data_IF_427722739921
#
_entry.id   IF_427722739921
#
_cell.length_a   1.000
_cell.length_b   1.000
_cell.length_c   1.000
_cell.angle_alpha   90.00
_cell.angle_beta   90.00
_cell.angle_gamma   90.00
#
_symmetry.space_group_name_H-M   'P 1'
#
loop_
_entity.id
_entity.type
_entity.pdbx_description
1 polymer ?
#
# COMPACT_ATOMS: atom_id res chain seq x y z
N UNK A 1 6.04 -17.10 18.60
CA UNK A 1 5.72 -16.64 19.76
C UNK A 1 6.71 -15.57 20.27
N UNK A 2 6.52 -14.64 20.65
CA UNK A 2 7.94 -13.84 20.75
C UNK A 2 7.89 -13.26 22.50
N UNK A 3 8.54 -12.86 23.01
CA UNK A 3 8.64 -12.56 24.40
C UNK A 3 10.06 -12.02 24.81
N UNK A 4 9.79 -11.00 25.73
CA UNK A 4 10.94 -10.42 26.18
C UNK A 4 11.34 -10.36 27.85
N UNK A 5 10.29 -11.41 28.73
CA UNK A 5 10.56 -11.95 29.69
C UNK A 5 10.74 -13.31 29.82
N UNK A 6 11.91 -13.89 30.57
CA UNK A 6 12.39 -15.37 30.56
C UNK A 6 11.41 -16.09 30.11
N UNK A 7 10.71 -17.31 29.85
CA UNK A 7 10.02 -18.30 29.34
C UNK A 7 9.71 -19.18 30.62
N UNK A 8 10.84 -19.18 31.34
CA UNK A 8 10.35 -19.77 32.69
C UNK A 8 9.36 -18.86 33.83
N UNK A 9 9.12 -17.68 33.06
CA UNK A 9 7.42 -17.05 34.18
C UNK A 9 6.36 -18.30 33.95
N UNK A 10 5.35 -18.49 34.96
CA UNK A 10 5.10 -19.28 34.63
C UNK A 10 3.55 -18.99 33.85
N UNK A 11 3.06 -17.84 33.94
CA UNK A 11 2.08 -17.11 33.04
C UNK A 11 3.02 -17.47 31.28
N UNK A 12 3.68 -17.32 31.39
CA UNK A 12 4.57 -17.36 29.66
C UNK A 12 4.56 -18.57 29.21
N UNK A 13 4.75 -19.73 30.34
CA UNK A 13 5.02 -21.09 30.37
C UNK A 13 3.52 -21.70 29.94
N UNK A 14 2.61 -21.38 30.79
CA UNK A 14 1.47 -21.72 30.63
C UNK A 14 0.69 -21.46 29.12
N UNK A 15 0.44 -20.17 29.37
CA UNK A 15 0.20 -19.82 27.62
C UNK A 15 0.95 -20.77 26.42
N UNK A 16 2.50 -20.77 26.70
CA UNK A 16 2.74 -21.29 25.51
C UNK A 16 2.61 -22.93 25.42
N UNK A 17 2.54 -23.60 26.45
CA UNK A 17 1.84 -24.86 26.45
C UNK A 17 0.43 -25.43 26.19
N UNK A 18 -0.52 -24.33 26.20
CA UNK A 18 -1.79 -24.10 26.03
C UNK A 18 -1.58 -23.71 24.29
N UNK A 19 -1.12 -22.87 23.85
CA UNK A 19 -0.40 -22.97 22.22
C UNK A 19 0.04 -23.92 21.61
N UNK A 20 1.13 -24.74 22.53
CA UNK A 20 1.47 -26.02 21.68
C UNK A 20 0.47 -27.05 21.57
N UNK A 21 -0.21 -27.14 22.28
CA UNK A 21 -1.04 -28.17 22.11
C UNK A 21 -2.10 -27.92 21.23
N UNK A 22 -2.65 -27.14 21.29
CA UNK A 22 -3.84 -26.81 20.08
C UNK A 22 -2.88 -26.73 19.24
N UNK A 23 -2.30 -26.01 18.39
CA UNK A 23 -1.64 -26.16 17.21
C UNK A 23 -0.70 -27.84 16.76
N UNK A 24 -0.38 -28.29 18.18
CA UNK A 24 -0.02 -29.64 17.55
C UNK A 24 -1.46 -30.41 17.03
N UNK A 25 -2.57 -30.54 17.53
CA UNK A 25 -3.95 -31.29 17.50
C UNK A 25 -4.22 -30.69 15.68
N UNK A 26 -3.82 -28.96 15.36
CA UNK A 26 -4.27 -28.66 13.99
C UNK A 26 -3.11 -28.76 13.06
N UNK A 27 -1.82 -29.25 13.60
CA UNK A 27 -1.01 -29.94 12.62
C UNK A 27 0.22 -28.37 12.14
N UNK A 28 0.22 -27.60 13.47
CA UNK A 28 0.98 -26.39 13.10
C UNK A 28 1.38 -26.15 13.85
N UNK A 29 3.21 -25.95 13.56
CA UNK A 29 4.27 -25.51 14.65
C UNK A 29 4.22 -24.40 14.97
N UNK A 30 4.16 -24.18 16.32
CA UNK A 30 4.34 -22.67 17.21
C UNK A 30 5.49 -22.95 18.00
N UNK A 31 6.76 -22.15 17.75
CA UNK A 31 8.08 -21.52 18.76
C UNK A 31 8.08 -20.82 19.18
N UNK A 32 8.87 -20.44 20.59
CA UNK A 32 9.14 -19.65 21.66
C UNK A 32 10.61 -18.89 21.30
N UNK A 33 10.11 -17.64 20.56
CA UNK A 33 11.92 -16.91 20.46
C UNK A 33 11.54 -15.90 21.75
N UNK A 34 13.21 -15.93 22.74
CA UNK A 34 12.74 -15.29 23.55
C UNK A 34 14.15 -14.17 23.32
N UNK A 35 13.78 -12.70 23.62
CA UNK A 35 14.73 -11.43 23.16
C UNK A 35 14.54 -10.79 24.18
N UNK A 36 16.25 -10.25 24.93
CA UNK A 36 15.93 -9.31 26.18
C UNK A 36 15.99 -8.08 25.05
N UNK A 37 14.98 -7.32 25.75
CA UNK A 37 15.10 -5.65 25.51
C UNK A 37 16.08 -5.04 25.64
N UNK A 38 16.28 -4.13 24.87
CA UNK A 38 17.58 -3.09 25.20
C UNK A 38 16.41 -1.53 25.21
N UNK A 39 16.44 -1.12 26.42
CA UNK A 39 15.87 -0.20 27.19
C UNK A 39 16.35 1.08 26.85
N UNK A 40 17.28 1.20 26.39
CA UNK A 40 18.21 2.66 25.44
C UNK A 40 17.53 2.78 24.10
N UNK A 41 17.01 1.99 23.46
CA UNK A 41 16.68 2.20 22.23
C UNK A 41 15.41 2.93 21.73
N UNK A 42 15.25 3.76 21.65
CA UNK A 42 13.82 3.93 21.46
C UNK A 42 13.28 3.41 20.26
N UNK A 43 13.61 2.77 19.61
CA UNK A 43 12.95 2.15 18.81
C UNK A 43 12.23 0.49 19.17
N UNK A 44 10.85 0.19 18.98
CA UNK A 44 10.41 -0.54 19.45
C UNK A 44 10.08 -1.51 18.01
N UNK A 45 10.25 -2.86 18.08
CA UNK A 45 10.57 -4.03 16.81
C UNK A 45 9.32 -4.73 16.82
N UNK A 46 8.43 -4.66 18.35
CA UNK A 46 7.52 -5.97 18.62
C UNK A 46 7.12 -4.73 19.85
N UNK A 47 5.54 -4.84 19.36
CA UNK A 47 4.39 -4.35 20.52
C UNK A 47 4.99 -4.71 21.85
N UNK A 48 5.26 -6.19 22.35
CA UNK A 48 5.32 -6.50 23.60
C UNK A 48 6.52 -6.51 24.04
N UNK A 49 7.14 -5.58 23.03
CA UNK A 49 8.39 -4.56 24.38
C UNK A 49 8.32 -3.56 24.73
N UNK A 50 6.97 -2.54 24.44
CA UNK A 50 6.54 -1.60 25.37
C UNK A 50 6.39 -1.75 26.57
N UNK A 51 5.16 -3.02 26.49
CA UNK A 51 4.68 -3.42 27.93
C UNK A 51 5.72 -3.92 28.79
N UNK A 52 6.86 -4.62 28.12
CA UNK A 52 7.69 -5.25 29.04
C UNK A 52 9.11 -4.06 29.92
N UNK A 53 8.93 -2.44 28.72
CA UNK A 53 9.68 -1.57 29.47
C UNK A 53 8.42 -1.20 30.77
N UNK A 54 7.31 -1.04 30.94
CA UNK A 54 6.82 -0.97 31.90
C UNK A 54 6.62 -2.30 32.92
N UNK A 55 7.29 -3.45 32.56
CA UNK A 55 7.44 -4.30 33.64
C UNK A 55 6.14 -5.17 33.26
N UNK A 56 5.10 -4.93 32.38
CA UNK A 56 4.42 -6.14 32.29
C UNK A 56 5.01 -7.03 31.61
N UNK A 57 4.05 -8.49 31.59
CA UNK A 57 4.24 -9.17 31.18
C UNK A 57 3.45 -9.37 29.63
N UNK A 58 4.09 -9.61 28.42
CA UNK A 58 3.25 -9.23 27.31
C UNK A 58 3.69 -10.35 26.60
N UNK A 59 3.13 -10.98 25.59
CA UNK A 59 4.12 -11.80 24.11
C UNK A 59 3.50 -10.82 22.94
N UNK A 60 4.04 -11.68 21.45
CA UNK A 60 3.52 -11.03 20.19
C UNK A 60 3.76 -12.15 19.60
N UNK A 61 2.27 -12.19 19.14
CA UNK A 61 2.27 -13.62 18.04
C UNK A 61 2.90 -12.91 16.62
N UNK A 62 3.73 -13.75 15.92
CA UNK A 62 4.08 -12.86 14.53
C UNK A 62 4.27 -15.04 13.74
N UNK A 63 4.52 -14.69 12.30
CA UNK A 63 5.23 -15.17 11.55
C UNK A 63 6.58 -15.21 11.59
N UNK A 64 6.73 -14.03 11.41
CA UNK A 64 8.53 -13.29 11.52
C UNK A 64 9.24 -13.91 12.52
N UNK A 65 10.06 -14.54 12.09
CA UNK A 65 11.11 -15.24 12.78
C UNK A 65 12.43 -14.05 13.29
N UNK A 66 12.45 -13.06 12.79
CA UNK A 66 13.20 -11.83 13.61
C UNK A 66 12.76 -10.54 13.19
N UNK A 67 12.82 -9.70 13.75
CA UNK A 67 12.34 -8.34 13.94
C UNK A 67 12.54 -7.89 12.46
N UNK A 68 11.57 -7.42 12.03
CA UNK A 68 11.50 -6.73 10.92
C UNK A 68 12.24 -5.34 10.87
N UNK A 69 12.62 -5.08 9.97
CA UNK A 69 13.77 -3.51 9.45
C UNK A 69 12.21 -2.54 9.78
N UNK A 70 12.54 -1.43 9.83
CA UNK A 70 11.40 0.06 10.23
C UNK A 70 10.39 0.17 8.48
N UNK A 71 9.52 -0.15 8.41
CA UNK A 71 8.10 -0.52 7.15
C UNK A 71 8.93 -1.15 6.08
N UNK A 72 9.56 -2.36 6.94
CA UNK A 72 10.53 -3.53 5.98
C UNK A 72 9.11 -3.75 4.63
N UNK A 73 8.27 -4.53 5.56
CA UNK A 73 7.08 -4.70 5.48
C UNK A 73 5.57 -4.50 5.23
N UNK A 74 5.68 -2.85 5.38
CA UNK A 74 4.13 -2.33 5.84
C UNK A 74 4.10 -1.50 4.80
N UNK A 75 2.77 -1.35 4.36
CA UNK A 75 2.73 -0.26 3.20
C UNK A 75 2.95 -0.40 1.62
N UNK A 76 4.05 -1.21 0.94
CA UNK A 76 4.22 -1.18 0.01
C UNK A 76 3.36 -1.63 -1.24
N UNK A 77 3.59 -1.38 -2.22
CA UNK A 77 2.58 -0.99 -2.99
C UNK A 77 2.20 -2.17 -3.79
N UNK A 78 2.92 -3.25 -3.23
CA UNK A 78 2.77 -5.05 -3.60
C UNK A 78 1.81 -5.48 -2.74
N UNK A 79 1.22 -4.94 -1.85
CA UNK A 79 0.47 -5.37 -0.80
C UNK A 79 -0.84 -5.40 -1.64
N UNK A 80 -1.16 -6.61 -1.70
CA UNK A 80 -2.10 -6.56 -2.73
C UNK A 80 -3.10 -7.95 -2.24
N UNK A 81 -4.20 -7.76 -2.59
CA UNK A 81 -5.16 -8.93 -2.08
C UNK A 81 -4.24 -10.53 -2.73
N UNK A 82 -3.92 -10.30 -3.58
CA UNK A 82 -3.67 -11.68 -4.26
C UNK A 82 -2.52 -12.39 -3.10
N UNK A 83 -1.44 -11.40 -2.15
CA UNK A 83 -0.56 -12.24 -1.44
C UNK A 83 -0.90 -12.50 -0.36
N UNK A 84 -2.22 -12.90 0.13
CA UNK A 84 -2.89 -13.58 1.06
C UNK A 84 -3.86 -14.58 0.67
N UNK A 85 -3.89 -15.68 1.26
CA UNK A 85 -4.49 -16.82 1.54
C UNK A 85 -5.28 -16.66 2.44
N UNK A 86 -6.81 -16.77 2.21
CA UNK A 86 -7.76 -16.97 2.67
C UNK A 86 -7.41 -18.54 4.12
N UNK A 87 -7.13 -19.62 3.53
CA UNK A 87 -7.32 -20.53 4.25
C UNK A 87 -5.77 -20.86 5.38
N UNK A 88 -5.03 -20.00 4.35
CA UNK A 88 -4.17 -19.54 5.73
C UNK A 88 -4.88 -18.53 7.31
N UNK A 89 -5.20 -17.94 6.52
CA UNK A 89 -5.95 -16.99 7.47
C UNK A 89 -7.29 -17.43 8.52
N UNK A 90 -7.84 -18.32 8.10
CA UNK A 90 -9.12 -19.13 8.56
C UNK A 90 -8.53 -19.85 9.76
N UNK A 91 -7.19 -20.68 9.27
CA UNK A 91 -6.42 -21.74 10.30
C UNK A 91 -5.83 -20.76 11.11
N UNK A 92 -5.20 -19.43 10.99
CA UNK A 92 -4.76 -18.61 12.22
C UNK A 92 -5.68 -18.05 12.71
N UNK A 93 -7.10 -17.87 12.80
CA UNK A 93 -7.81 -17.22 13.44
C UNK A 93 -8.86 -18.73 14.25
N UNK A 94 -8.84 -19.51 13.65
CA UNK A 94 -9.34 -20.71 14.19
C UNK A 94 -7.97 -21.52 15.75
N UNK A 95 -6.54 -21.29 15.65
CA UNK A 95 -5.75 -21.25 16.38
C UNK A 95 -6.09 -20.33 17.49
N UNK A 96 -6.20 -18.62 17.20
CA UNK A 96 -6.25 -18.21 17.96
C UNK A 96 -7.70 -17.73 19.22
N UNK A 97 -8.96 -18.24 18.35
CA UNK A 97 -9.93 -18.34 19.09
C UNK A 97 -10.53 -19.97 19.97
N UNK A 98 -9.65 -20.47 19.30
CA UNK A 98 -9.61 -21.83 20.01
C UNK A 98 -8.89 -21.66 21.29
N UNK A 99 -7.38 -21.14 21.20
CA UNK A 99 -6.22 -20.91 22.68
C UNK A 99 -6.87 -19.94 23.35
N UNK A 100 -7.81 -18.74 23.32
CA UNK A 100 -8.35 -17.80 23.93
C UNK A 100 -9.61 -18.73 24.70
N UNK A 101 -10.36 -19.38 24.06
CA UNK A 101 -11.78 -19.98 24.67
C UNK A 101 -11.55 -20.99 25.75
N UNK A 102 -10.17 -21.67 25.53
CA UNK A 102 -9.89 -22.72 25.82
C UNK A 102 -8.96 -22.00 27.55
N UNK A 103 -8.39 -20.69 27.22
CA UNK A 103 -7.63 -20.35 28.44
C UNK A 103 -9.21 -19.24 29.40
N UNK A 104 -9.74 -19.31 28.56
CA UNK A 104 -10.71 -18.01 29.58
C UNK A 104 -12.04 -19.35 30.62
N UNK A 105 -12.25 -20.65 29.53
CA UNK A 105 -13.05 -21.48 29.90
C UNK A 105 -12.56 -22.58 31.29
N UNK A 106 -11.14 -22.37 31.16
CA UNK A 106 -10.08 -22.76 31.74
C UNK A 106 -10.31 -24.91 31.31
N UNK A 107 -10.58 -24.93 29.63
CA UNK A 107 -10.71 -26.67 29.20
C UNK A 107 -9.00 -27.30 29.13
N UNK A 108 -8.41 -26.86 30.21
CA UNK A 108 -7.08 -27.23 30.14
C UNK A 108 -7.32 -29.23 29.62
N UNK A 109 -5.96 -29.30 28.74
CA UNK A 109 -5.91 -31.05 28.70
C UNK A 109 -7.47 -31.75 28.29
N UNK A 110 -8.48 -30.73 27.94
CA UNK A 110 -10.02 -31.76 27.31
C UNK A 110 -9.66 -31.60 26.43
N UNK A 111 -9.98 -32.71 25.27
CA UNK A 111 -9.75 -32.79 23.74
C UNK A 111 -11.50 -32.13 23.34
N UNK A 112 -11.61 -31.02 23.48
CA UNK A 112 -12.94 -30.35 23.24
C UNK A 112 -12.64 -29.15 22.37
N UNK A 113 -12.99 -29.29 20.89
CA UNK A 113 -12.78 -28.28 20.08
C UNK A 113 -13.68 -27.54 19.79
N UNK A 114 -13.80 -26.02 20.27
CA UNK A 114 -14.93 -24.95 20.38
C UNK A 114 -15.33 -24.42 19.64
N UNK A 115 -14.35 -24.28 18.80
CA UNK A 115 -14.72 -23.76 17.21
C UNK A 115 -14.84 -24.67 16.26
N UNK A 116 -15.26 -25.86 16.42
CA UNK A 116 -15.15 -27.00 15.27
C UNK A 116 -16.22 -26.91 14.23
N UNK A 117 -15.94 -26.93 13.04
CA UNK A 117 -16.16 -26.69 11.64
C UNK A 117 -17.52 -27.16 11.35
N UNK A 118 -18.36 -28.14 12.34
CA UNK A 118 -19.49 -28.44 11.90
C UNK A 118 -20.12 -27.83 12.69
N UNK A 119 -20.24 -27.35 13.54
CA UNK A 119 -21.18 -26.44 15.28
C UNK A 119 -21.47 -25.14 14.76
N UNK A 120 -22.30 -24.72 15.75
CA UNK A 120 -22.76 -23.07 15.16
C UNK A 120 -22.05 -22.40 15.79
N UNK A 121 -20.82 -22.17 16.51
CA UNK A 121 -19.64 -21.48 16.96
C UNK A 121 -18.40 -21.46 15.55
N UNK A 122 -18.80 -22.21 14.41
CA UNK A 122 -17.82 -22.41 13.18
C UNK A 122 -17.80 -20.93 12.80
N UNK A 123 -15.89 -20.66 12.23
CA UNK A 123 -15.59 -19.62 11.89
C UNK A 123 -16.36 -19.42 10.53
N UNK A 124 -17.08 -18.60 10.06
CA UNK A 124 -17.71 -17.83 9.03
C UNK A 124 -16.66 -17.58 7.88
N UNK A 125 -16.26 -18.34 6.75
CA UNK A 125 -14.96 -18.03 5.87
C UNK A 125 -15.62 -16.95 4.84
N UNK A 126 -17.25 -16.56 4.57
CA UNK A 126 -17.76 -15.72 4.00
C UNK A 126 -17.18 -14.56 4.48
N UNK A 127 -17.85 -14.32 6.32
CA UNK A 127 -17.27 -13.01 6.99
C UNK A 127 -15.72 -12.65 6.66
N UNK A 128 -14.95 -13.74 6.62
CA UNK A 128 -13.31 -13.38 6.98
C UNK A 128 -12.88 -13.04 5.34
N UNK A 129 -13.69 -13.45 4.61
CA UNK A 129 -13.19 -12.89 2.64
C UNK A 129 -14.03 -11.20 2.70
N UNK A 130 -15.12 -11.30 3.59
CA UNK A 130 -15.12 -10.06 3.68
C UNK A 130 -14.86 -8.51 4.12
N UNK A 131 -14.27 -9.11 5.04
CA UNK A 131 -13.11 -8.18 5.58
C UNK A 131 -11.98 -8.47 4.69
N UNK A 132 -11.21 -9.08 4.52
CA UNK A 132 -10.27 -9.17 4.03
C UNK A 132 -10.30 -8.39 2.55
N UNK A 133 -11.52 -8.19 1.87
CA UNK A 133 -11.98 -7.45 0.58
C UNK A 133 -12.22 -5.80 1.11
N UNK A 134 -12.81 -5.92 1.69
CA UNK A 134 -12.77 -4.58 2.56
C UNK A 134 -11.20 -4.02 3.25
N UNK A 135 -10.30 -5.02 3.34
CA UNK A 135 -8.78 -4.22 3.84
C UNK A 135 -8.40 -4.03 2.38
N UNK A 136 -8.94 -4.60 1.61
CA UNK A 136 -7.64 -4.56 0.28
C UNK A 136 -8.06 -3.26 -0.60
N UNK A 137 -9.07 -2.81 -0.35
CA UNK A 137 -9.93 -1.54 -1.17
C UNK A 137 -9.55 -0.09 0.04
N UNK A 138 -9.40 -0.46 0.99
CA UNK A 138 -9.39 0.80 1.98
C UNK A 138 -7.69 1.03 2.46
N UNK A 139 -6.77 2.28 1.92
CA UNK A 139 -5.59 2.66 2.25
C UNK A 139 -5.50 2.76 3.46
N UNK A 140 -3.89 1.88 3.87
CA UNK A 140 -4.18 1.83 5.42
C UNK A 140 -3.03 3.17 5.80
N UNK A 141 -2.30 3.56 5.05
CA UNK A 141 -1.54 4.79 5.21
C UNK A 141 -1.47 5.91 5.81
N UNK A 142 -0.64 6.20 6.60
CA UNK A 142 -1.06 7.58 7.43
C UNK A 142 -2.06 8.49 6.57
N UNK A 143 -1.07 9.36 5.37
CA UNK A 143 -1.76 10.36 4.92
C UNK A 143 -3.45 10.07 4.55
N UNK A 144 -3.76 8.57 4.59
CA UNK A 144 -5.15 8.46 3.44
C UNK A 144 -5.98 7.87 4.81
N UNK A 145 -5.06 7.67 5.62
CA UNK A 145 -6.02 7.01 7.17
C UNK A 145 -6.22 8.35 7.99
N UNK A 146 -7.34 9.33 7.56
CA UNK A 146 -7.91 10.29 8.84
C UNK A 146 -8.08 9.98 9.96
N UNK A 147 -8.45 10.91 10.79
CA UNK A 147 -8.84 9.82 12.20
C UNK A 147 -10.28 10.01 12.17
N UNK A 148 -10.80 10.67 11.36
CA UNK A 148 -12.94 10.20 11.81
C UNK A 148 -12.68 8.97 10.21
N UNK A 149 -11.85 8.41 9.37
CA UNK A 149 -12.40 7.84 8.35
C UNK A 149 -13.30 6.77 8.78
N UNK A 150 -14.22 6.68 7.19
CA UNK A 150 -15.22 5.91 7.56
C UNK A 150 -14.77 4.06 8.25
N UNK A 151 -13.68 3.93 7.62
CA UNK A 151 -12.96 2.47 8.01
C UNK A 151 -12.63 2.48 9.71
N UNK A 152 -11.99 3.31 10.26
CA UNK A 152 -12.11 3.30 11.46
C UNK A 152 -13.61 3.08 12.58
N UNK A 153 -14.74 3.61 12.10
CA UNK A 153 -16.12 3.84 12.22
C UNK A 153 -16.76 2.72 11.90
N UNK A 154 -16.00 1.97 10.84
CA UNK A 154 -17.00 0.85 11.03
C UNK A 154 -16.18 -0.60 12.07
N UNK A 155 -14.24 -0.25 11.98
CA UNK A 155 -14.20 -1.53 13.24
C UNK A 155 -14.66 -1.33 14.14
N UNK A 156 -14.63 0.34 14.76
CA UNK A 156 -15.62 0.45 15.87
C UNK A 156 -16.89 -0.44 16.21
N UNK A 157 -17.67 0.19 15.09
CA UNK A 157 -19.09 -0.45 15.10
C UNK A 157 -18.62 -1.41 15.24
N UNK A 158 -18.19 -2.63 14.63
CA UNK A 158 -18.33 -3.83 14.44
C UNK A 158 -17.92 -4.54 15.62
N UNK A 159 -16.65 -4.28 16.22
CA UNK A 159 -16.69 -4.27 17.61
C UNK A 159 -17.60 -4.25 18.66
N UNK A 160 -18.16 -3.02 18.50
CA UNK A 160 -19.19 -2.91 19.55
C UNK A 160 -20.65 -3.65 19.54
N UNK A 161 -21.01 -4.55 18.48
CA UNK A 161 -21.91 -5.33 17.77
C UNK A 161 -21.37 -7.15 18.81
N UNK A 162 -19.88 -7.20 18.97
CA UNK A 162 -19.89 -8.48 19.77
C UNK A 162 -19.20 -7.98 21.10
N UNK A 163 -18.97 -6.98 21.32
CA UNK A 163 -18.58 -6.40 23.09
C UNK A 163 -19.07 -5.52 23.21
N UNK A 164 -19.14 -5.40 24.64
CA UNK A 164 -19.91 -4.27 25.06
C UNK A 164 -18.92 -3.05 25.50
N UNK A 165 -17.62 -2.92 25.74
CA UNK A 165 -17.25 -1.19 26.14
C UNK A 165 -15.75 -1.48 24.99
N UNK A 166 -16.17 -0.57 24.08
CA UNK A 166 -15.22 -0.31 22.99
C UNK A 166 -14.68 1.09 23.36
N UNK A 167 -13.78 1.48 23.23
CA UNK A 167 -12.69 2.87 23.24
C UNK A 167 -11.85 2.78 22.11
N UNK A 168 -11.63 3.83 21.50
CA UNK A 168 -10.72 4.30 20.49
C UNK A 168 -9.67 4.95 21.11
N UNK A 169 -8.76 4.59 21.06
CA UNK A 169 -7.45 5.23 21.66
C UNK A 169 -6.33 5.91 20.58
N UNK A 170 -5.76 6.96 20.50
CA UNK A 170 -5.61 7.44 19.70
C UNK A 170 -4.10 7.96 20.62
N UNK A 171 -2.46 7.26 19.85
CA UNK A 171 -1.72 7.58 20.08
C UNK A 171 -0.54 8.61 19.23
N UNK A 172 -0.45 9.39 19.87
CA UNK A 172 0.37 10.33 19.03
C UNK A 172 1.71 9.38 18.94
N UNK A 173 2.22 9.57 17.71
CA UNK A 173 3.84 8.80 17.16
C UNK A 173 4.22 10.37 17.27
N UNK A 174 4.93 10.77 18.55
CA UNK A 174 5.72 11.75 18.53
C UNK A 174 7.57 11.61 18.54
N UNK A 175 7.96 12.63 17.81
CA UNK A 175 9.23 12.89 17.59
C UNK A 175 9.68 12.16 16.55
N UNK A 176 9.35 11.18 15.58
CA UNK A 176 9.87 10.08 14.88
C UNK A 176 9.39 10.80 13.43
N UNK A 177 8.34 11.08 13.01
CA UNK A 177 7.71 10.76 11.94
C UNK A 177 6.68 12.14 11.88
N UNK A 178 6.86 13.07 10.66
CA UNK A 178 6.21 13.76 10.25
C UNK A 178 5.48 13.35 9.28
N UNK A 179 4.32 13.26 9.24
CA UNK A 179 3.24 12.99 8.26
C UNK A 179 2.92 13.70 7.47
N UNK A 180 3.55 13.91 5.99
CA UNK A 180 2.61 14.93 5.20
C UNK A 180 1.32 14.60 4.88
N UNK A 181 0.05 15.57 5.32
CA UNK A 181 -0.93 15.53 4.74
C UNK A 181 -1.18 15.11 3.25
N UNK A 182 -2.50 14.70 3.00
CA UNK A 182 -2.96 14.20 1.35
C UNK A 182 -2.28 15.76 0.73
N UNK A 183 -1.17 15.37 -0.30
CA UNK A 183 -0.85 16.31 -1.00
C UNK A 183 -1.65 16.42 -2.41
N UNK A 184 -2.61 17.51 -2.66
CA UNK A 184 -3.41 17.55 -3.81
C UNK A 184 -2.64 18.41 -4.62
N UNK A 185 -2.11 16.98 -5.21
CA UNK A 185 -0.84 17.67 -6.50
C UNK A 185 -1.29 17.81 -7.61
N UNK A 186 -1.50 18.86 -8.25
CA UNK A 186 -2.30 19.31 -9.84
C UNK A 186 -1.28 18.82 -10.64
N UNK A 187 -1.33 17.29 -11.27
CA UNK A 187 -0.57 17.59 -12.07
C UNK A 187 -0.86 17.72 -14.01
N UNK A 188 -0.14 19.16 -14.06
CA UNK A 188 -0.69 19.74 -15.38
C UNK A 188 0.42 19.05 -16.51
N UNK A 189 -0.21 18.44 -17.38
CA UNK A 189 0.39 18.05 -18.62
C UNK A 189 0.81 18.52 -19.60
N UNK A 190 1.75 19.09 -20.08
CA UNK A 190 1.96 20.08 -21.11
C UNK A 190 2.14 19.47 -22.47
N UNK A 191 1.95 19.47 -23.47
CA UNK A 191 2.43 18.86 -25.07
C UNK A 191 3.52 19.80 -25.40
N UNK A 192 4.56 19.63 -25.24
CA UNK A 192 5.48 20.36 -26.23
C UNK A 192 5.26 20.92 -27.49
N UNK A 193 5.92 21.82 -27.38
CA UNK A 193 5.87 21.93 -29.22
C UNK A 193 6.06 21.35 -29.98
N UNK A 194 4.86 21.20 -31.04
CA UNK A 194 4.71 20.23 -32.12
C UNK A 194 5.62 20.38 -32.74
N UNK A 195 5.95 20.00 -33.49
CA UNK A 195 6.66 19.92 -35.24
C UNK A 195 5.68 21.08 -35.95
N UNK A 196 4.53 20.52 -35.91
CA UNK A 196 3.55 20.99 -36.67
C UNK A 196 3.65 22.74 -36.67
N UNK A 197 3.65 23.12 -35.27
CA UNK A 197 4.36 24.56 -35.17
C UNK A 197 4.81 25.08 -36.22
N UNK A 198 5.99 24.91 -36.28
CA UNK A 198 7.18 24.82 -37.11
C UNK A 198 6.94 25.14 -38.34
N UNK A 199 6.41 24.21 -38.84
CA UNK A 199 5.95 24.18 -40.28
C UNK A 199 5.39 24.75 -40.47
N UNK A 200 4.06 25.27 -39.65
CA UNK A 200 3.21 26.50 -40.20
C UNK A 200 4.06 28.01 -39.85
N UNK A 201 4.46 27.76 -38.72
CA UNK A 201 5.50 29.19 -38.95
C UNK A 201 6.42 29.41 -39.71
N UNK A 202 7.15 28.33 -40.52
CA UNK A 202 8.23 28.03 -41.84
C UNK A 202 7.09 29.03 -43.29
N UNK A 203 5.89 28.31 -43.07
CA UNK A 203 4.64 28.51 -44.12
C UNK A 203 4.14 29.70 -44.12
N UNK A 204 4.33 30.73 -42.92
CA UNK A 204 3.84 31.41 -42.83
C UNK A 204 4.71 32.94 -42.85
N UNK A 205 6.26 32.73 -42.49
CA UNK A 205 7.37 33.57 -42.86
C UNK A 205 7.98 33.79 -44.58
N UNK A 206 7.28 32.34 -44.80
CA UNK A 206 7.74 31.73 -46.15
C UNK A 206 6.81 32.39 -47.37
N UNK A 207 5.80 32.19 -46.97
CA UNK A 207 4.71 32.73 -47.67
C UNK A 207 4.61 34.20 -47.51
N UNK A 208 4.81 35.44 -46.49
CA UNK A 208 5.05 36.52 -46.51
C UNK A 208 6.29 37.14 -47.20
N UNK A 209 7.32 36.91 -47.37
CA UNK A 209 8.44 36.74 -47.96
C UNK A 209 8.46 36.73 -49.50
N UNK A 210 8.01 35.66 -49.65
CA UNK A 210 7.10 35.60 -51.12
C UNK A 210 6.15 36.87 -51.59
N UNK A 211 5.29 37.36 -51.15
CA UNK A 211 4.03 38.21 -51.16
C UNK A 211 4.99 39.71 -51.42
N UNK A 212 6.15 39.97 -50.07
CA UNK A 212 6.60 40.99 -50.16
C UNK A 212 7.41 40.99 -51.91
N UNK A 213 8.10 39.89 -52.15
CA UNK A 213 9.38 40.21 -52.79
C UNK A 213 8.53 40.24 -54.31
N UNK A 214 7.40 39.49 -54.59
CA UNK A 214 6.39 40.07 -55.59
C UNK A 214 5.78 41.20 -55.76
N UNK A 215 5.26 41.71 -54.53
CA UNK A 215 4.83 42.84 -54.18
C UNK A 215 5.86 44.60 -55.08
N UNK A 216 7.42 44.24 -54.02
CA UNK A 216 8.11 44.71 -54.81
C UNK A 216 8.85 44.72 -56.19
N UNK A 217 8.61 43.54 -56.61
CA UNK A 217 8.62 43.37 -58.15
C UNK A 217 8.14 44.14 -58.97
N UNK A 218 6.88 43.72 -58.67
CA UNK A 218 6.06 44.21 -59.44
C UNK A 218 5.95 45.88 -59.44
N UNK A 219 6.07 46.54 -58.38
CA UNK A 219 6.00 48.03 -58.06
C UNK A 219 7.52 48.65 -58.63
N UNK A 220 8.91 47.81 -58.81
CA UNK A 220 10.24 48.52 -59.44
C UNK A 220 10.07 47.96 -61.01
N UNK A 221 9.64 46.75 -61.54
CA UNK A 221 9.70 46.29 -62.77
C UNK A 221 8.47 45.96 -63.43
N UNK A 222 7.62 46.19 -63.05
CA UNK A 222 6.31 45.57 -64.27
C UNK A 222 5.95 44.23 -63.63
N UNK A 223 4.36 44.01 -63.76
CA UNK A 223 4.23 42.80 -64.33
C UNK A 223 4.39 41.54 -64.99
N UNK A 224 5.46 41.48 -66.19
CA UNK A 224 5.67 41.44 -67.06
C UNK A 224 7.12 40.43 -67.30
N UNK A 225 7.89 40.98 -65.93
CA UNK A 225 9.29 40.43 -65.51
C UNK A 225 9.43 39.53 -64.30
N UNK A 226 7.83 40.11 -63.91
CA UNK A 226 8.03 38.36 -62.25
C UNK A 226 7.49 37.36 -63.15
N UNK A 227 6.82 36.97 -64.73
CA UNK A 227 5.98 36.15 -65.17
C UNK A 227 7.44 35.76 -65.70
N UNK A 228 8.09 36.51 -66.17
CA UNK A 228 9.49 35.61 -67.00
C UNK A 228 10.69 35.23 -66.15
N UNK A 229 10.42 35.50 -64.99
CA UNK A 229 11.54 34.73 -64.11
C UNK A 229 10.98 32.86 -63.23
N UNK A 230 9.72 33.14 -63.97
CA UNK A 230 9.19 31.54 -63.98
C UNK A 230 9.43 30.85 -64.75
N UNK A 231 9.31 31.57 -66.41
CA UNK A 231 9.24 30.57 -67.76
C UNK A 231 10.46 30.19 -67.62
N UNK A 232 10.80 28.90 -67.96
CA UNK A 232 11.94 28.38 -68.38
C UNK A 232 12.42 29.00 -69.61
N UNK A 233 13.67 29.39 -70.46
CA UNK A 233 14.34 29.68 -71.24
C UNK A 233 14.28 29.10 -72.37
N UNK A 234 13.66 29.67 -73.61
CA UNK A 234 13.39 28.78 -74.49
C UNK A 234 14.90 27.83 -75.23
N UNK A 235 14.94 26.93 -75.90
CA UNK A 235 15.44 25.98 -75.82
C UNK A 235 16.58 26.06 -76.90
N UNK A 236 17.64 26.73 -77.24
CA UNK A 236 18.07 27.44 -78.41
C UNK A 236 18.58 26.21 -79.44
N UNK A 237 18.00 25.90 -80.35
CA UNK A 237 17.80 25.00 -81.91
C UNK A 237 19.09 25.41 -82.05
N UNK A 238 20.30 24.28 -81.95
CA UNK A 238 21.58 24.31 -82.54
C UNK A 238 20.83 24.30 -84.43
N UNK A 239 21.69 25.51 -84.86
CA UNK A 239 21.66 25.20 -86.40
C UNK A 239 23.00 24.98 -87.28
N UNK A 240 22.72 23.56 -87.56
CA UNK A 240 23.91 23.38 -88.62
C UNK A 240 24.87 24.06 -89.29
N UNK A 241 26.14 24.38 -89.58
CA UNK A 241 26.84 24.23 -90.47
C UNK A 241 28.35 23.63 -90.61
#
# INVERSE_FOLDING_TARGET
>A
MHVSKPPENPYIKQIFEDFSDVSKEMGISVGIKHKKINVSNSRVAWEHEQFSRFRVTALTLSELSTPPEFLESTGGLYDTRESVDVESVMRTVKLVSEILARQIYGLRGRNIDVFADNSSLAISPHYIRSWLDLFSRTPRVAPFLQKNDPFIVALKKELSEHTTDVHVQNDVLDGMFTFYDATKSTLNVYQVASVTFDLLFLLVLGSYLIVLFSFLVITTRGLDDLINIFRRPPSRKVKGA
#
